data_IF_929662376624
#
_entry.id   IF_929662376624
#
_cell.length_a   1.000
_cell.length_b   1.000
_cell.length_c   1.000
_cell.angle_alpha   90.00
_cell.angle_beta   90.00
_cell.angle_gamma   90.00
#
_symmetry.space_group_name_H-M   'P 1'
#
loop_
_entity.id
_entity.type
_entity.pdbx_description
1 polymer ?
#
# COMPACT_ATOMS: atom_id res chain seq x y z
N UNK A 1 -5.18 -23.85 9.53
CA UNK A 1 -5.44 -24.10 8.21
C UNK A 1 -4.65 -23.55 7.25
N UNK A 2 -3.37 -24.04 6.60
CA UNK A 2 -2.00 -23.51 5.81
C UNK A 2 -2.30 -23.40 4.75
N UNK A 3 -2.84 -22.21 4.35
CA UNK A 3 -3.33 -21.90 2.27
C UNK A 3 -1.67 -21.84 2.24
N UNK A 4 -0.78 -22.62 1.37
CA UNK A 4 -0.17 -23.12 0.31
C UNK A 4 -0.12 -22.07 -0.61
N UNK A 5 1.35 -21.09 -1.21
CA UNK A 5 0.99 -20.34 -1.71
C UNK A 5 1.22 -20.97 -3.30
N UNK A 6 0.96 -21.60 -4.10
CA UNK A 6 1.28 -21.92 -5.51
C UNK A 6 1.87 -20.82 -6.08
N UNK A 7 3.46 -21.17 -6.39
CA UNK A 7 3.97 -20.00 -6.98
C UNK A 7 3.64 -20.32 -7.98
N UNK A 8 3.25 -19.24 -9.06
CA UNK A 8 2.89 -19.09 -11.15
C UNK A 8 4.06 -18.52 -11.39
N UNK A 9 5.13 -19.26 -11.16
CA UNK A 9 6.61 -18.43 -11.94
C UNK A 9 5.82 -17.84 -13.92
N UNK A 10 5.08 -16.70 -13.70
CA UNK A 10 5.49 -16.19 -15.22
C UNK A 10 4.75 -15.07 -15.33
N UNK A 11 5.24 -13.73 -14.37
CA UNK A 11 4.80 -12.77 -14.36
C UNK A 11 5.70 -12.01 -13.86
N UNK A 12 7.41 -11.44 -14.47
CA UNK A 12 7.99 -10.74 -13.96
C UNK A 12 6.93 -9.02 -13.36
N UNK A 13 7.22 -8.71 -12.14
CA UNK A 13 5.91 -7.56 -11.91
C UNK A 13 6.69 -6.54 -13.36
N UNK A 14 5.83 -5.71 -13.78
CA UNK A 14 6.41 -4.71 -14.38
C UNK A 14 6.86 -3.61 -13.93
N UNK A 15 7.86 -3.48 -12.96
CA UNK A 15 8.15 -2.20 -12.40
C UNK A 15 9.01 -1.27 -13.28
N UNK A 16 8.42 -0.36 -14.26
CA UNK A 16 8.82 0.63 -14.55
C UNK A 16 9.78 1.46 -13.56
N UNK A 17 11.26 1.90 -14.38
CA UNK A 17 12.06 2.73 -14.07
C UNK A 17 10.78 4.51 -13.97
N UNK A 18 11.21 5.14 -12.88
CA UNK A 18 10.85 6.39 -12.47
C UNK A 18 12.03 7.07 -13.69
N UNK A 19 12.18 7.87 -14.53
CA UNK A 19 12.94 8.60 -15.04
C UNK A 19 13.53 9.91 -13.99
N UNK A 20 15.29 9.31 -14.08
CA UNK A 20 15.77 10.17 -13.06
C UNK A 20 16.29 9.35 -11.69
N UNK A 21 15.75 8.09 -11.43
CA UNK A 21 15.99 7.49 -9.94
C UNK A 21 16.38 5.58 -10.34
N UNK A 22 17.60 5.21 -11.35
CA UNK A 22 17.91 3.92 -11.58
C UNK A 22 17.64 3.09 -10.70
N UNK A 23 18.07 3.45 -9.04
CA UNK A 23 18.07 2.19 -7.99
C UNK A 23 16.99 2.34 -6.98
N UNK A 24 15.71 3.28 -7.82
CA UNK A 24 14.39 3.18 -6.98
C UNK A 24 14.26 1.32 -6.86
N UNK A 25 13.84 0.97 -7.69
CA UNK A 25 13.46 -0.47 -8.06
C UNK A 25 14.34 -1.97 -6.69
N UNK A 26 15.47 -1.36 -6.82
CA UNK A 26 16.37 -2.25 -5.98
C UNK A 26 16.36 -2.04 -4.90
N UNK A 27 16.36 -0.47 -4.52
CA UNK A 27 15.78 0.00 -2.99
C UNK A 27 14.24 -0.95 -2.46
N UNK A 28 13.13 -0.58 -3.25
CA UNK A 28 11.95 -1.09 -3.17
C UNK A 28 12.18 -2.55 -2.54
N UNK A 29 12.78 -3.51 -3.26
CA UNK A 29 13.29 -5.16 -3.12
C UNK A 29 13.83 -5.07 -2.25
N UNK A 30 15.27 -4.42 -1.48
CA UNK A 30 15.87 -4.46 -0.38
C UNK A 30 15.01 -4.18 0.65
N UNK A 31 13.98 -3.17 0.60
CA UNK A 31 12.42 -3.31 1.48
C UNK A 31 11.97 -3.93 2.13
N UNK A 32 11.08 -4.49 0.73
CA UNK A 32 10.57 -5.53 0.48
C UNK A 32 10.72 -7.14 1.24
N UNK A 33 12.11 -7.38 1.04
CA UNK A 33 12.56 -8.54 1.83
C UNK A 33 12.82 -8.37 3.22
N UNK A 34 13.56 -7.02 3.54
CA UNK A 34 13.58 -7.00 4.94
C UNK A 34 12.23 -7.01 5.47
N UNK A 35 11.20 -6.44 5.10
CA UNK A 35 9.84 -6.64 5.65
C UNK A 35 9.30 -7.73 5.58
N UNK A 36 9.52 -8.78 4.49
CA UNK A 36 9.73 -10.23 4.52
C UNK A 36 9.86 -11.41 6.03
N UNK A 37 11.46 -10.41 6.49
CA UNK A 37 11.67 -11.02 7.72
C UNK A 37 10.73 -10.76 9.06
N UNK A 38 9.97 -10.37 8.94
CA UNK A 38 8.88 -10.25 10.11
C UNK A 38 8.23 -11.15 10.26
N UNK A 39 7.74 -11.70 11.58
CA UNK A 39 6.91 -12.96 11.62
C UNK A 39 5.69 -12.37 11.99
N UNK A 40 4.74 -12.76 10.80
CA UNK A 40 3.01 -12.40 10.45
C UNK A 40 3.20 -11.27 9.83
N UNK A 41 3.88 -10.76 9.48
CA UNK A 41 3.76 -9.61 8.32
C UNK A 41 3.32 -10.30 7.22
N UNK A 42 2.17 -9.87 6.01
CA UNK A 42 1.77 -10.38 5.10
C UNK A 42 1.27 -9.38 4.07
N UNK A 43 2.11 -9.65 3.15
CA UNK A 43 2.16 -8.44 1.69
C UNK A 43 1.18 -8.89 0.97
N UNK A 44 0.17 -8.07 0.29
CA UNK A 44 -0.45 -8.40 -0.71
C UNK A 44 -0.35 -7.19 -1.56
N UNK A 45 -0.24 -8.17 -2.72
CA UNK A 45 0.69 -7.18 -4.13
C UNK A 45 -0.50 -6.83 -4.97
N UNK A 46 -0.79 -5.33 -5.35
CA UNK A 46 -1.57 -5.16 -6.46
C UNK A 46 -0.58 -5.34 -8.00
N UNK A 47 -1.25 -5.20 -8.96
CA UNK A 47 -0.95 -5.38 -10.48
C UNK A 47 -0.41 -3.81 -11.37
N UNK A 48 0.98 -3.77 -11.60
CA UNK A 48 0.89 -2.30 -12.46
C UNK A 48 0.51 -3.07 -13.89
N UNK A 49 -0.01 -2.12 -14.52
CA UNK A 49 -0.68 -2.67 -15.80
C UNK A 49 -0.15 -1.17 -16.81
N UNK A 50 0.66 -1.56 -17.32
CA UNK A 50 1.48 -0.67 -18.74
C UNK A 50 1.10 -0.41 -19.92
N UNK A 51 1.00 0.96 -20.55
CA UNK A 51 0.04 0.56 -22.25
C UNK A 51 0.49 2.42 -22.34
N UNK A 52 0.13 2.08 -24.09
CA UNK A 52 0.19 3.18 -24.72
C UNK A 52 -1.26 3.61 -24.57
N UNK A 53 -1.77 4.73 -23.90
CA UNK A 53 -3.13 5.28 -23.36
C UNK A 53 -3.40 7.11 -23.74
N UNK A 54 -4.02 7.24 -25.02
CA UNK A 54 -4.66 8.56 -25.70
C UNK A 54 -5.22 9.04 -24.40
N UNK A 55 -4.27 10.36 -24.48
CA UNK A 55 -5.68 11.40 -22.98
C UNK A 55 -5.62 12.97 -23.56
N UNK A 56 -6.63 13.38 -23.25
CA UNK A 56 -6.97 14.61 -23.45
C UNK A 56 -5.93 15.40 -22.62
N UNK A 57 -5.64 16.74 -23.84
CA UNK A 57 -4.49 18.15 -23.20
C UNK A 57 -5.52 18.95 -22.25
N UNK A 58 -4.74 18.95 -20.79
CA UNK A 58 -5.61 19.80 -19.98
C UNK A 58 -6.07 20.70 -19.99
N UNK A 59 -5.07 21.66 -21.26
CA UNK A 59 -4.92 23.12 -21.93
C UNK A 59 -5.46 23.18 -23.22
N UNK A 60 -6.32 22.51 -24.44
CA UNK A 60 -6.18 22.46 -25.87
C UNK A 60 -6.36 23.51 -26.47
N UNK A 61 -4.94 23.99 -27.19
CA UNK A 61 -5.28 25.21 -27.97
C UNK A 61 -5.73 25.14 -29.62
N UNK A 62 -7.32 25.81 -29.49
CA UNK A 62 -8.01 26.21 -30.40
C UNK A 62 -7.04 25.67 -32.20
N UNK A 63 -7.94 24.73 -32.69
CA UNK A 63 -7.63 24.85 -33.79
C UNK A 63 -5.94 23.33 -34.03
N UNK A 64 -5.63 23.33 -32.72
CA UNK A 64 -4.25 21.94 -32.80
C UNK A 64 -5.13 20.59 -32.23
N UNK A 65 -4.27 19.54 -32.15
CA UNK A 65 -4.69 18.61 -31.64
C UNK A 65 -4.81 18.54 -30.15
N UNK A 66 -6.43 17.76 -29.48
CA UNK A 66 -6.64 18.20 -28.49
C UNK A 66 -6.07 17.04 -27.44
N UNK A 67 -5.12 15.99 -28.27
CA UNK A 67 -5.20 14.80 -27.67
C UNK A 67 -3.63 13.87 -27.46
N UNK A 68 -3.02 13.47 -26.59
CA UNK A 68 -1.92 13.09 -26.62
C UNK A 68 -1.96 11.62 -26.63
N UNK A 69 -0.43 10.44 -26.87
CA UNK A 69 -0.25 9.34 -26.62
C UNK A 69 0.44 9.23 -25.56
N UNK A 70 0.50 8.69 -24.28
CA UNK A 70 1.23 8.45 -23.22
C UNK A 70 1.31 7.16 -22.88
N UNK A 71 3.25 6.95 -22.55
CA UNK A 71 3.03 5.86 -21.76
C UNK A 71 2.43 6.01 -20.67
N UNK A 72 1.76 5.17 -20.06
CA UNK A 72 1.59 5.24 -18.53
C UNK A 72 1.16 4.37 -17.80
N UNK A 73 1.84 3.72 -16.73
CA UNK A 73 1.80 2.73 -16.01
C UNK A 73 0.81 2.65 -14.66
N UNK A 74 -0.25 1.97 -14.37
CA UNK A 74 -0.94 2.28 -13.42
C UNK A 74 -1.10 1.14 -12.05
N UNK A 75 -1.15 0.96 -11.12
CA UNK A 75 -1.56 -0.02 -9.96
C UNK A 75 -2.37 0.03 -9.89
N UNK A 76 -3.02 -1.70 -10.00
CA UNK A 76 -4.23 -1.71 -9.71
C UNK A 76 -4.36 -2.89 -8.17
N UNK A 77 -5.31 -2.72 -7.67
CA UNK A 77 -6.05 -3.56 -6.52
C UNK A 77 -5.18 -3.85 -5.55
N UNK A 78 -4.02 -3.10 -5.28
CA UNK A 78 -3.46 -3.11 -3.89
C UNK A 78 -4.63 -2.34 -2.56
N UNK A 79 -5.78 -1.59 -3.02
CA UNK A 79 -6.54 -1.00 -2.15
C UNK A 79 -7.83 -1.99 -2.19
N UNK A 80 -8.09 -2.32 -2.66
CA UNK A 80 -9.01 -3.30 -2.77
C UNK A 80 -8.58 -4.75 -1.78
N UNK A 81 -7.65 -5.17 -2.02
CA UNK A 81 -6.97 -6.54 -1.72
C UNK A 81 -6.89 -5.88 -0.03
N UNK A 82 -6.81 -4.58 -0.05
CA UNK A 82 -6.21 -4.40 1.78
C UNK A 82 -7.84 -4.02 2.28
N UNK A 83 -8.39 -3.81 1.53
CA UNK A 83 -9.82 -3.46 2.06
C UNK A 83 -10.60 -4.85 2.52
N UNK A 84 -10.48 -5.64 1.55
CA UNK A 84 -11.17 -6.96 0.91
C UNK A 84 -10.64 -8.33 2.75
N UNK A 85 -8.91 -7.93 2.50
CA UNK A 85 -8.60 -8.62 4.02
C UNK A 85 -8.92 -8.38 5.56
N UNK A 86 -9.22 -7.17 5.38
CA UNK A 86 -9.83 -6.33 6.17
C UNK A 86 -10.85 -6.26 7.00
N UNK A 87 -11.88 -6.58 5.75
CA UNK A 87 -13.79 -7.59 5.66
C UNK A 87 -13.51 -8.75 6.07
N UNK A 88 -13.00 -10.08 5.07
CA UNK A 88 -12.71 -11.47 5.28
C UNK A 88 -12.27 -11.90 6.62
N UNK A 89 -11.09 -10.64 7.81
CA UNK A 89 -11.00 -11.60 8.70
C UNK A 89 -11.67 -11.16 9.67
N UNK A 90 -12.19 -10.31 9.89
CA UNK A 90 -13.09 -9.67 10.64
C UNK A 90 -14.36 -10.31 10.84
N UNK A 91 -14.94 -11.20 9.10
CA UNK A 91 -16.36 -11.73 9.08
C UNK A 91 -15.59 -13.78 9.78
N UNK A 92 -14.74 -13.72 9.41
CA UNK A 92 -14.02 -14.86 10.10
C UNK A 92 -13.66 -14.51 11.40
N UNK A 93 -13.94 -14.26 12.04
CA UNK A 93 -13.43 -13.72 14.01
C UNK A 93 -11.82 -13.98 13.46
N UNK A 94 -11.12 -13.87 12.35
CA UNK A 94 -9.68 -13.88 12.89
C UNK A 94 -8.68 -12.76 13.44
N UNK A 95 -9.49 -11.39 13.61
CA UNK A 95 -9.35 -10.02 14.67
C UNK A 95 -10.21 -9.49 15.49
N UNK A 96 -9.80 -9.62 16.73
CA UNK A 96 -10.61 -8.07 17.79
C UNK A 96 -10.72 -6.76 17.72
N UNK A 97 -9.43 -6.77 16.60
CA UNK A 97 -9.44 -4.92 16.81
C UNK A 97 -8.78 -4.67 15.24
N UNK A 98 -8.91 -4.03 14.21
CA UNK A 98 -8.20 -3.55 13.17
C UNK A 98 -7.78 -2.22 13.09
N UNK A 99 -6.55 -2.19 12.58
CA UNK A 99 -5.41 -1.11 12.89
C UNK A 99 -5.29 -1.24 11.59
N UNK A 100 -5.90 0.70 10.61
CA UNK A 100 -5.69 0.57 9.56
C UNK A 100 -4.92 2.04 9.07
N UNK A 101 -3.77 2.24 9.23
CA UNK A 101 -2.30 2.95 8.84
C UNK A 101 -2.80 3.61 6.96
N UNK A 102 -3.72 4.14 6.94
CA UNK A 102 -4.25 5.28 5.96
C UNK A 102 -4.79 6.61 6.29
N UNK A 103 -4.64 7.29 5.22
CA UNK A 103 -5.14 8.74 4.79
C UNK A 103 -6.46 8.45 3.66
N UNK A 104 -6.09 7.53 2.54
CA UNK A 104 -7.07 7.36 1.63
C UNK A 104 -8.63 6.93 2.16
N UNK A 105 -9.00 7.66 1.74
CA UNK A 105 -10.76 7.78 1.76
C UNK A 105 -11.62 6.55 1.23
N UNK A 106 -10.92 5.92 0.36
CA UNK A 106 -11.32 4.62 -0.44
C UNK A 106 -11.69 3.67 0.83
N UNK A 107 -11.57 3.46 1.87
CA UNK A 107 -11.29 2.76 2.96
C UNK A 107 -13.04 3.25 3.71
N UNK A 108 -13.04 4.39 4.00
CA UNK A 108 -14.41 4.48 4.76
C UNK A 108 -15.67 3.80 4.56
N UNK A 109 -15.92 3.10 3.93
CA UNK A 109 -16.67 1.88 3.57
C UNK A 109 -16.42 0.63 4.21
N UNK A 110 -15.22 0.28 3.91
CA UNK A 110 -14.33 -1.07 4.55
C UNK A 110 -14.48 -0.89 6.68
N UNK A 111 -14.14 0.25 6.78
CA UNK A 111 -13.83 0.21 8.06
C UNK A 111 -15.31 0.26 8.63
N UNK A 112 -16.47 1.28 7.94
CA UNK A 112 -17.93 1.07 8.37
C UNK A 112 -18.47 -0.19 8.89
N UNK A 113 -18.33 -1.23 8.01
CA UNK A 113 -18.61 -2.50 8.00
C UNK A 113 -18.26 -3.51 9.14
N UNK A 114 -16.73 -2.98 9.58
CA UNK A 114 -15.68 -3.20 10.75
C UNK A 114 -16.62 -3.02 11.78
N UNK A 115 -17.29 -1.31 12.02
CA UNK A 115 -17.00 -1.08 12.76
C UNK A 115 -18.64 -1.41 13.00
N UNK A 116 -19.56 -1.38 12.06
CA UNK A 116 -21.56 -0.96 12.42
C UNK A 116 -21.93 -2.65 12.14
N UNK A 117 -21.49 -3.29 11.32
CA UNK A 117 -22.01 -4.46 10.93
C UNK A 117 -21.56 -5.73 11.69
N UNK A 118 -19.93 -5.51 12.05
CA UNK A 118 -19.21 -7.05 12.52
C UNK A 118 -19.06 -5.85 14.06
N UNK A 119 -19.49 -5.17 14.64
CA UNK A 119 -19.13 -4.89 15.75
C UNK A 119 -17.46 -4.46 16.52
N UNK A 120 -17.04 -4.47 15.75
CA UNK A 120 -15.53 -4.38 16.18
C UNK A 120 -14.77 -3.18 16.17
N UNK A 121 -14.14 -3.23 16.77
CA UNK A 121 -12.76 -2.09 16.80
C UNK A 121 -12.40 -1.61 15.73
N UNK A 122 -12.45 -0.35 14.89
CA UNK A 122 -11.82 -0.65 13.81
C UNK A 122 -11.08 1.35 14.29
N UNK A 123 -9.70 1.20 14.25
CA UNK A 123 -8.61 2.21 14.54
C UNK A 123 -8.05 3.01 13.11
N UNK A 124 -8.17 4.28 12.89
CA UNK A 124 -7.78 4.40 11.68
C UNK A 124 -6.14 5.72 12.71
N UNK A 125 -5.20 4.80 11.72
CA UNK A 125 -3.99 5.67 11.98
C UNK A 125 -3.58 6.65 11.28
N UNK A 126 -3.26 8.13 10.90
CA UNK A 126 -2.85 8.30 9.59
C UNK A 126 -1.47 8.67 9.89
N UNK A 127 -1.36 8.52 8.33
CA UNK A 127 0.37 8.34 8.64
C UNK A 127 0.52 10.05 7.75
N UNK A 128 0.01 10.98 7.63
CA UNK A 128 0.35 12.13 7.12
C UNK A 128 0.62 12.91 8.51
N UNK A 129 1.19 13.83 8.35
CA UNK A 129 1.90 14.64 9.30
C UNK A 129 1.31 16.17 9.41
N UNK A 130 1.11 16.44 8.11
CA UNK A 130 0.71 17.69 7.42
C UNK A 130 -1.16 18.06 7.88
N UNK A 131 -1.74 17.13 7.28
CA UNK A 131 -2.90 17.14 7.18
C UNK A 131 -3.78 15.81 7.82
N UNK A 132 -5.11 16.57 8.34
CA UNK A 132 -6.12 15.74 8.91
C UNK A 132 -6.38 14.87 7.79
N UNK A 133 -7.20 13.68 8.77
CA UNK A 133 -8.10 12.54 7.58
C UNK A 133 -9.01 13.11 7.03
N UNK A 134 -9.43 12.58 6.16
CA UNK A 134 -10.66 13.27 5.19
C UNK A 134 -12.15 12.83 6.50
N UNK A 135 -12.83 13.32 6.16
CA UNK A 135 -13.76 13.21 7.51
C UNK A 135 -15.01 12.19 7.39
N UNK A 136 -15.09 11.74 5.96
CA UNK A 136 -15.58 10.48 5.87
C UNK A 136 -15.01 9.38 6.43
N UNK A 137 -13.70 9.51 6.56
CA UNK A 137 -12.61 8.47 6.76
C UNK A 137 -12.23 8.34 7.98
N UNK A 138 -12.18 9.48 8.87
CA UNK A 138 -12.18 9.54 10.02
C UNK A 138 -13.53 9.04 10.92
N UNK A 139 -14.50 9.61 10.52
CA UNK A 139 -16.59 9.27 10.89
C UNK A 139 -16.29 7.88 10.70
N UNK A 140 -15.75 7.22 9.80
CA UNK A 140 -15.28 5.57 9.73
C UNK A 140 -14.79 5.06 10.85
N UNK A 141 -13.69 5.73 11.37
CA UNK A 141 -13.25 4.88 12.58
C UNK A 141 -13.78 4.65 14.34
N UNK A 142 -13.40 4.04 15.05
CA UNK A 142 -14.14 4.04 16.58
C UNK A 142 -13.28 5.44 17.07
N UNK A 143 -11.80 5.25 16.72
CA UNK A 143 -10.82 6.40 16.88
C UNK A 143 -10.25 6.69 16.09
N UNK A 144 -9.78 7.76 16.05
CA UNK A 144 -8.36 8.71 14.69
C UNK A 144 -7.18 8.41 15.39
N UNK A 145 -5.79 8.16 15.52
CA UNK A 145 -4.61 8.49 15.92
C UNK A 145 -3.42 8.86 14.83
N UNK A 146 -2.64 9.78 15.44
CA UNK A 146 -1.78 10.41 14.39
C UNK A 146 0.06 9.19 14.52
N UNK A 147 0.06 9.01 13.37
CA UNK A 147 1.35 8.60 13.25
C UNK A 147 2.64 9.91 13.80
N UNK A 148 3.20 10.00 14.42
CA UNK A 148 4.56 10.62 14.99
C UNK A 148 5.62 9.99 14.11
N UNK A 149 6.82 11.01 14.06
CA UNK A 149 8.36 10.92 13.80
C UNK A 149 8.97 9.95 14.90
N UNK A 150 8.69 9.82 16.04
CA UNK A 150 8.98 9.20 17.26
C UNK A 150 8.66 7.94 17.03
N UNK A 151 7.58 7.54 16.71
CA UNK A 151 7.25 5.75 16.48
C UNK A 151 8.07 5.38 15.39
N UNK A 152 8.02 6.06 14.27
CA UNK A 152 8.60 5.41 12.97
C UNK A 152 10.12 5.24 13.46
N UNK A 153 11.00 6.35 14.24
CA UNK A 153 12.29 6.13 14.91
C UNK A 153 12.20 4.86 15.56
N UNK A 154 11.23 4.34 16.43
CA UNK A 154 11.12 3.44 17.07
C UNK A 154 11.02 2.51 16.50
N UNK A 155 10.49 1.90 15.02
CA UNK A 155 10.40 1.12 14.42
C UNK A 155 10.99 1.01 13.04
N UNK A 156 12.38 0.95 13.23
CA UNK A 156 13.10 1.07 12.23
C UNK A 156 13.42 -0.84 12.69
N UNK A 157 13.94 -1.45 11.57
CA UNK A 157 14.66 -2.66 11.57
C UNK A 157 15.81 -2.22 11.80
N UNK A 158 16.61 -3.61 11.73
CA UNK A 158 18.28 -3.78 12.40
C UNK A 158 18.88 -3.33 10.71
N UNK A 159 20.19 -2.32 11.26
CA UNK A 159 20.62 -1.92 9.60
C UNK A 159 20.92 -3.34 9.07
N UNK A 160 21.35 -4.46 9.56
CA UNK A 160 21.58 -5.88 8.75
C UNK A 160 20.69 -7.02 9.46
N UNK A 161 20.25 -7.44 8.02
CA UNK A 161 19.30 -8.82 8.43
C UNK A 161 19.83 -9.74 7.66
N UNK A 162 19.04 -10.75 8.25
CA UNK A 162 19.61 -12.15 6.92
C UNK A 162 17.61 -12.56 6.50
N UNK A 163 18.21 -13.30 5.40
CA UNK A 163 16.88 -13.83 5.02
C UNK A 163 17.32 -15.37 4.39
N UNK A 164 16.56 -16.59 4.04
CA UNK A 164 16.89 -17.86 3.29
C UNK A 164 17.99 -17.51 1.70
N UNK A 165 17.80 -16.07 1.18
CA UNK A 165 18.69 -16.25 0.51
C UNK A 165 20.50 -15.55 0.72
N UNK A 166 20.50 -14.43 1.84
CA UNK A 166 21.58 -14.16 2.35
C UNK A 166 21.31 -12.83 3.12
N UNK A 167 22.34 -12.23 3.39
CA UNK A 167 22.44 -11.01 4.08
C UNK A 167 21.98 -9.69 3.15
N UNK A 168 20.88 -9.00 4.20
CA UNK A 168 20.40 -7.43 3.73
C UNK A 168 20.91 -6.52 4.40
N UNK A 169 21.54 -5.46 3.83
CA UNK A 169 21.93 -4.56 4.56
C UNK A 169 20.87 -3.01 4.09
N UNK A 170 20.82 -2.27 5.22
CA UNK A 170 20.31 -1.40 5.12
C UNK A 170 21.40 -0.38 3.71
N UNK A 171 20.76 0.10 2.74
CA UNK A 171 21.30 0.90 1.17
C UNK A 171 22.15 2.25 2.28
N UNK A 172 22.98 2.94 1.27
CA UNK A 172 23.86 3.80 2.13
C UNK A 172 22.27 5.28 1.58
N UNK A 173 22.18 6.17 2.89
CA UNK A 173 21.27 7.26 2.57
C UNK A 173 19.81 7.18 2.97
N UNK A 174 19.55 6.04 3.51
CA UNK A 174 17.95 5.85 3.81
C UNK A 174 18.49 6.16 5.63
#
# INVERSE_FOLDING_TARGET
MRTRYTESATSRPGWTRAPGNPNQPRRQLIYLRALATLPGLHAYYGVFRSGVKRRPLAQPTPGLPSHVLIRDSEEKGSDVNLATRLLVDGFNGDYEQAVVVSNDADFAGAMRYVRDDLGLRAVLVNPDPRNASPRDLADSATYVKRLWKSHLRRSQLPDTLRDEIGSITKPAGW
#
